data_IF_645476515306
#
_entry.id   IF_645476515306
#
_cell.length_a   1.000
_cell.length_b   1.000
_cell.length_c   1.000
_cell.angle_alpha   90.00
_cell.angle_beta   90.00
_cell.angle_gamma   90.00
#
_symmetry.space_group_name_H-M   'P 1'
#
loop_
_entity.id
_entity.type
_entity.pdbx_description
1 polymer ?
#
# COMPACT_ATOMS: atom_id res chain seq x y z
N UNK A 1 -26.20 29.60 25.59
CA UNK A 1 -24.77 29.17 25.06
C UNK A 1 -25.47 27.74 25.32
N UNK A 2 -25.52 26.73 24.11
CA UNK A 2 -25.99 25.61 24.54
C UNK A 2 -24.90 24.93 23.52
N UNK A 3 -24.04 24.19 23.96
CA UNK A 3 -22.59 23.61 23.57
C UNK A 3 -23.34 22.73 22.75
N UNK A 4 -23.47 22.42 21.36
CA UNK A 4 -23.01 21.50 20.60
C UNK A 4 -21.42 20.91 20.26
N UNK A 5 -21.18 20.52 20.98
CA UNK A 5 -19.59 19.51 20.67
C UNK A 5 -19.45 19.30 19.23
N UNK A 6 -19.18 20.38 18.52
CA UNK A 6 -18.54 19.97 17.01
C UNK A 6 -17.73 18.90 17.08
N UNK A 7 -18.26 17.70 17.08
CA UNK A 7 -17.31 16.46 16.66
C UNK A 7 -17.18 16.88 15.14
N UNK A 8 -15.79 17.02 14.57
CA UNK A 8 -15.17 17.04 13.61
C UNK A 8 -15.59 15.97 12.87
N UNK A 9 -15.85 15.47 11.85
CA UNK A 9 -15.80 14.33 10.83
C UNK A 9 -14.64 14.14 9.87
N UNK A 10 -13.59 13.10 10.16
CA UNK A 10 -12.23 12.91 9.17
C UNK A 10 -12.76 13.07 8.08
N UNK A 11 -12.46 13.95 7.66
CA UNK A 11 -12.49 14.43 6.06
C UNK A 11 -11.18 13.53 5.15
N UNK A 12 -10.53 13.03 5.88
CA UNK A 12 -9.04 12.48 5.08
C UNK A 12 -9.04 10.88 5.39
N UNK A 13 -9.34 10.33 4.46
CA UNK A 13 -9.72 8.61 4.31
C UNK A 13 -9.65 8.30 3.13
N UNK A 14 -9.06 8.77 2.04
CA UNK A 14 -8.91 8.00 0.98
C UNK A 14 -7.30 7.28 0.90
N UNK A 15 -7.55 6.01 0.84
CA UNK A 15 -6.66 4.81 0.51
C UNK A 15 -6.18 4.58 -0.59
N UNK A 16 -5.14 4.23 -1.51
CA UNK A 16 -5.20 4.25 -2.49
C UNK A 16 -4.82 2.41 -2.57
N UNK A 17 -5.39 1.50 -3.59
CA UNK A 17 -5.14 0.01 -3.62
C UNK A 17 -3.67 0.13 -3.44
N UNK A 18 -3.69 -1.09 -2.47
CA UNK A 18 -1.89 -1.34 -2.47
C UNK A 18 -1.17 -2.25 -3.89
N UNK A 19 -0.35 -1.63 -4.67
CA UNK A 19 0.48 -1.85 -5.88
C UNK A 19 1.04 -2.83 -5.97
N UNK A 20 1.25 -4.25 -4.49
CA UNK A 20 1.83 -5.14 -4.49
C UNK A 20 3.62 -5.15 -4.43
N UNK A 21 4.35 -3.75 -4.29
CA UNK A 21 5.26 -3.95 -4.46
C UNK A 21 6.28 -4.85 -3.91
N UNK A 22 7.49 -4.73 -4.31
CA UNK A 22 8.30 -5.82 -3.13
C UNK A 22 9.37 -6.76 -4.26
N UNK A 23 10.06 -7.72 -3.34
CA UNK A 23 10.61 -8.84 -4.02
C UNK A 23 9.53 -9.90 -4.54
N UNK A 24 9.98 -10.50 -5.36
CA UNK A 24 9.42 -11.37 -5.98
C UNK A 24 10.16 -12.69 -6.11
N UNK A 25 11.25 -12.88 -6.39
CA UNK A 25 12.22 -13.97 -6.03
C UNK A 25 13.79 -13.52 -5.23
N UNK A 26 13.78 -14.47 -4.25
CA UNK A 26 14.90 -14.28 -3.17
C UNK A 26 16.13 -14.55 -3.97
N UNK A 27 16.94 -14.40 -3.15
CA UNK A 27 18.40 -15.25 -3.59
C UNK A 27 18.65 -16.66 -2.96
N UNK A 28 18.65 -17.44 -4.33
CA UNK A 28 19.05 -18.79 -4.30
C UNK A 28 17.71 -19.72 -4.70
N UNK A 29 17.04 -18.78 -5.25
CA UNK A 29 15.63 -19.33 -5.58
C UNK A 29 15.74 -19.64 -7.21
N UNK A 30 15.41 -21.18 -7.73
CA UNK A 30 15.27 -21.13 -9.06
C UNK A 30 14.47 -20.25 -9.86
N UNK A 31 14.77 -19.25 -11.04
CA UNK A 31 14.27 -18.28 -12.23
C UNK A 31 14.06 -19.12 -13.46
N UNK A 32 13.21 -19.00 -13.97
CA UNK A 32 12.64 -19.07 -15.31
C UNK A 32 13.10 -17.52 -16.14
N UNK A 33 13.62 -17.60 -17.44
CA UNK A 33 13.44 -16.22 -18.28
C UNK A 33 12.01 -15.94 -18.30
N UNK A 34 12.06 -14.43 -18.01
CA UNK A 34 10.71 -14.04 -17.51
C UNK A 34 9.78 -13.81 -16.31
N UNK A 35 10.32 -14.28 -15.29
CA UNK A 35 10.21 -13.75 -14.04
C UNK A 35 10.71 -12.42 -13.65
N UNK A 36 9.79 -11.72 -12.88
CA UNK A 36 9.28 -10.38 -11.83
C UNK A 36 10.75 -11.14 -10.52
N UNK A 37 11.88 -10.45 -10.92
CA UNK A 37 12.69 -10.13 -9.66
C UNK A 37 12.27 -9.49 -8.32
N UNK A 38 11.66 -7.94 -8.81
CA UNK A 38 11.68 -7.41 -7.72
C UNK A 38 10.08 -5.96 -8.95
N UNK A 39 9.51 -5.68 -7.95
CA UNK A 39 8.76 -4.57 -7.97
C UNK A 39 8.97 -3.35 -7.55
N UNK A 40 9.74 -2.23 -7.92
CA UNK A 40 9.51 -1.25 -7.13
C UNK A 40 8.70 -0.01 -7.74
N UNK A 41 8.73 0.92 -6.68
CA UNK A 41 8.52 2.35 -6.98
C UNK A 41 9.07 3.20 -8.32
#
# INVERSE_FOLDING_TARGET
MAHKKAGGSSRNGRDSAGRRLGLKKSGGQAVVPGNIIIRQR
#
